data_IF_302021540685
#
_entry.id   IF_302021540685
#
_cell.length_a   1.000
_cell.length_b   1.000
_cell.length_c   1.000
_cell.angle_alpha   90.00
_cell.angle_beta   90.00
_cell.angle_gamma   90.00
#
_symmetry.space_group_name_H-M   'P 1'
#
loop_
_entity.id
_entity.type
_entity.pdbx_description
1 polymer ?
#
# COMPACT_ATOMS: atom_id res chain seq x y z
N UNK A 1 -8.94 -4.93 16.53
CA UNK A 1 -8.81 -3.89 15.17
C UNK A 1 -9.57 -4.54 14.49
N UNK A 2 -10.85 -3.70 13.63
CA UNK A 2 -11.24 -4.28 12.49
C UNK A 2 -10.80 -3.75 11.28
N UNK A 3 -11.10 -4.44 10.27
CA UNK A 3 -10.66 -4.37 8.55
C UNK A 3 -10.64 -2.52 8.39
N UNK A 4 -11.86 -2.16 8.48
CA UNK A 4 -11.69 -0.62 8.23
C UNK A 4 -10.53 0.32 9.10
N UNK A 5 -10.60 0.01 10.42
CA UNK A 5 -9.50 0.66 10.93
C UNK A 5 -7.59 0.18 10.23
N UNK A 6 -7.61 -0.76 10.15
CA UNK A 6 -6.30 -1.54 9.42
C UNK A 6 -6.21 -0.81 8.29
N UNK A 7 -7.39 -0.71 7.12
CA UNK A 7 -7.52 0.06 5.75
C UNK A 7 -6.76 2.07 6.02
N UNK A 8 -7.87 2.27 7.00
CA UNK A 8 -7.95 3.78 7.62
C UNK A 8 -6.13 4.24 8.17
N UNK A 9 -5.26 3.12 8.65
CA UNK A 9 -4.38 3.41 9.06
C UNK A 9 -3.23 3.03 7.85
N UNK A 10 -3.62 2.16 7.16
CA UNK A 10 -2.62 2.14 5.84
C UNK A 10 -2.86 3.35 5.00
N UNK A 11 -3.75 3.86 4.67
CA UNK A 11 -3.89 5.41 3.93
C UNK A 11 -3.15 6.48 4.46
N UNK A 12 -2.78 6.35 5.53
CA UNK A 12 -2.00 7.62 6.53
C UNK A 12 -0.25 7.09 6.26
N UNK A 13 -0.15 5.83 5.81
CA UNK A 13 1.01 5.75 5.29
C UNK A 13 1.58 6.21 4.43
N UNK A 14 3.21 6.64 4.51
CA UNK A 14 3.91 7.13 3.46
C UNK A 14 3.96 6.22 2.61
N UNK A 15 3.65 6.33 0.62
CA UNK A 15 3.64 5.74 -0.35
C UNK A 15 5.05 4.58 -0.96
N UNK A 16 5.42 4.47 -0.01
CA UNK A 16 6.80 3.27 0.11
C UNK A 16 6.27 2.36 1.05
N UNK A 17 6.05 2.64 2.37
CA UNK A 17 5.61 2.02 3.10
C UNK A 17 4.09 1.09 3.22
N UNK A 18 3.42 1.75 1.89
CA UNK A 18 1.91 0.96 1.78
C UNK A 18 2.39 -0.30 0.57
N UNK A 19 3.35 0.58 -0.11
CA UNK A 19 3.88 -0.83 -1.62
C UNK A 19 4.55 -1.50 -0.82
N UNK A 20 5.93 -1.42 0.42
CA UNK A 20 5.99 -2.70 0.93
C UNK A 20 5.81 -3.62 1.69
N UNK A 21 4.10 -3.26 2.47
CA UNK A 21 2.59 -3.74 2.83
C UNK A 21 2.06 -4.89 1.96
N UNK A 22 2.10 -3.67 0.80
CA UNK A 22 1.04 -4.87 -0.40
C UNK A 22 2.00 -6.04 -1.03
N UNK A 23 3.38 -6.25 -1.27
CA UNK A 23 4.61 -7.04 -1.49
C UNK A 23 4.56 -8.09 -0.64
N UNK A 24 4.17 -7.45 0.72
CA UNK A 24 4.81 -8.06 2.16
C UNK A 24 3.43 -9.06 2.25
N UNK A 25 2.39 -8.29 1.92
CA UNK A 25 0.90 -9.10 1.92
C UNK A 25 1.14 -9.99 0.97
N UNK A 26 1.26 -10.06 -0.25
CA UNK A 26 1.79 -10.87 -1.19
C UNK A 26 2.23 -11.67 -1.06
N UNK A 27 3.57 -11.85 -0.71
CA UNK A 27 4.62 -12.73 -0.42
C UNK A 27 3.80 -13.42 0.72
N UNK A 28 3.37 -12.95 1.80
CA UNK A 28 2.53 -14.34 3.10
C UNK A 28 1.25 -15.34 2.08
N UNK A 29 2.12 -16.23 2.52
CA UNK A 29 1.01 -17.79 1.89
C UNK A 29 -0.47 -17.71 2.52
N UNK A 30 -0.44 -16.62 3.64
CA UNK A 30 -2.01 -16.46 4.38
C UNK A 30 -2.61 -15.23 4.04
N UNK A 31 -1.89 -14.62 3.88
CA UNK A 31 -2.41 -13.11 3.90
C UNK A 31 -3.05 -13.04 2.66
N UNK A 32 -2.02 -13.50 1.43
CA UNK A 32 -2.13 -13.57 0.17
C UNK A 32 -3.48 -13.82 -0.23
N UNK A 33 -4.38 -14.82 0.61
CA UNK A 33 -5.38 -15.64 0.45
C UNK A 33 -6.26 -14.98 0.61
N UNK A 34 -6.37 -13.55 1.35
CA UNK A 34 -7.01 -12.76 1.55
C UNK A 34 -7.66 -11.48 0.17
N UNK A 35 -7.75 -12.02 -0.79
CA UNK A 35 -7.92 -11.16 -1.70
C UNK A 35 -9.06 -9.71 -1.99
N UNK A 36 -9.51 -9.64 -1.00
CA UNK A 36 -10.73 -8.70 -0.74
C UNK A 36 -9.43 -7.29 0.53
N UNK A 37 -8.79 -8.09 1.06
CA UNK A 37 -7.92 -7.56 1.85
C UNK A 37 -6.96 -6.72 0.64
N UNK A 38 -5.99 -7.69 0.24
CA UNK A 38 -5.21 -6.96 -1.03
C UNK A 38 -5.76 -5.78 -1.91
N UNK A 39 -7.29 -6.46 -2.60
CA UNK A 39 -7.52 -5.40 -3.39
C UNK A 39 -8.00 -4.02 -3.06
N UNK A 40 -8.07 -4.21 -1.57
CA UNK A 40 -8.27 -2.76 -0.98
C UNK A 40 -6.89 -1.91 -0.54
N UNK A 41 -6.06 -2.61 -0.22
CA UNK A 41 -4.88 -1.73 -0.22
C UNK A 41 -3.92 -1.73 -1.13
N UNK A 42 -4.33 -1.79 -2.40
CA UNK A 42 -4.05 -1.90 -3.74
C UNK A 42 -4.78 -0.55 -4.50
N UNK A 43 -6.70 -0.61 -4.26
CA UNK A 43 -7.09 0.51 -4.53
C UNK A 43 -6.29 1.93 -3.60
N UNK A 44 -6.51 1.57 -2.38
CA UNK A 44 -6.33 2.70 -1.28
C UNK A 44 -4.94 3.06 -1.96
N UNK A 45 -4.24 1.96 -2.52
CA UNK A 45 -2.48 2.88 -2.71
C UNK A 45 -2.53 3.56 -3.97
N UNK A 46 -3.31 3.09 -4.99
CA UNK A 46 -3.43 3.84 -6.17
C UNK A 46 -4.48 5.05 -5.88
N UNK A 47 -5.21 5.40 -4.96
CA UNK A 47 -6.04 6.44 -4.69
C UNK A 47 -4.79 7.52 -4.40
N UNK A 48 -3.72 7.05 -3.22
CA UNK A 48 -2.92 7.73 -2.58
C UNK A 48 -1.88 8.19 -3.78
N UNK A 49 -1.53 7.43 -4.53
CA UNK A 49 -1.09 7.78 -5.85
C UNK A 49 -1.29 8.64 -6.53
N UNK A 50 -2.83 8.94 -6.78
CA UNK A 50 -2.94 9.98 -7.35
C UNK A 50 -3.34 11.12 -7.20
N UNK A 51 -3.72 10.93 -5.81
CA UNK A 51 -3.31 12.09 -5.14
C UNK A 51 -2.20 12.90 -4.42
N UNK A 52 -1.01 12.35 -4.88
CA UNK A 52 0.23 12.32 -4.09
C UNK A 52 1.09 13.19 -5.19
N UNK A 53 1.45 14.26 -4.24
CA UNK A 53 2.30 16.03 -4.76
C UNK A 53 3.20 14.98 -5.54
N UNK A 54 4.27 15.52 -6.82
CA UNK A 54 5.07 15.14 -7.56
C UNK A 54 6.40 14.86 -7.08
N UNK A 55 6.61 15.62 -5.88
CA UNK A 55 8.30 15.38 -5.06
C UNK A 55 7.23 13.53 -3.90
N UNK A 56 6.41 13.73 -3.78
CA UNK A 56 6.24 12.57 -2.91
C UNK A 56 6.04 11.27 -4.38
N UNK A 57 5.37 11.78 -5.33
CA UNK A 57 5.74 10.65 -6.74
C UNK A 57 7.18 9.97 -6.36
N UNK A 58 7.96 11.08 -7.27
CA UNK A 58 9.57 10.88 -7.48
C UNK A 58 10.18 10.17 -6.22
N UNK A 59 10.05 10.74 -4.48
CA UNK A 59 10.28 9.97 -3.80
C UNK A 59 10.02 8.02 -3.63
N UNK A 60 8.29 8.33 -4.23
CA UNK A 60 7.93 6.56 -4.21
C UNK A 60 8.79 5.76 -5.17
N UNK A 61 9.01 6.32 -6.71
CA UNK A 61 9.67 6.03 -7.80
C UNK A 61 10.87 5.64 -7.55
N UNK A 62 11.61 6.48 -6.78
CA UNK A 62 13.00 6.14 -6.22
C UNK A 62 12.93 4.77 -5.59
N UNK A 63 11.97 4.57 -4.36
CA UNK A 63 12.03 3.87 -3.36
C UNK A 63 11.67 2.46 -3.93
N UNK A 64 10.82 2.44 -4.79
CA UNK A 64 10.67 1.44 -5.68
C UNK A 64 11.00 0.26 -6.48
N UNK A 65 12.50 0.93 -7.33
CA UNK A 65 13.48 0.47 -7.90
C UNK A 65 14.57 -0.49 -6.70
N UNK A 66 14.19 -0.05 -5.29
CA UNK A 66 14.54 -0.91 -4.36
C UNK A 66 14.19 -2.19 -3.36
N UNK A 67 12.77 -2.45 -3.98
CA UNK A 67 11.49 -3.31 -3.69
C UNK A 67 11.45 -4.60 -3.83
#
# INVERSE_FOLDING_TARGET
MSMENRLAAFRKLPLRAQLALINSTRDNSVLSQKTEYLDNLERIHAECLNSATPEQKIAYEKAKENL
#
